data_IF_355799962715
#
_entry.id   IF_355799962715
#
_cell.length_a   1.000
_cell.length_b   1.000
_cell.length_c   1.000
_cell.angle_alpha   90.00
_cell.angle_beta   90.00
_cell.angle_gamma   90.00
#
_symmetry.space_group_name_H-M   'P 1'
#
loop_
_entity.id
_entity.type
_entity.pdbx_description
1 polymer ?
#
# COMPACT_ATOMS: atom_id res chain seq x y z
N UNK A 1 -26.01 -9.16 -47.20
CA UNK A 1 -25.57 -10.01 -46.23
C UNK A 1 -24.83 -10.76 -45.58
N UNK A 2 -23.61 -10.78 -46.35
CA UNK A 2 -22.55 -11.25 -45.69
C UNK A 2 -21.75 -9.96 -44.80
N UNK A 3 -21.52 -8.78 -45.22
CA UNK A 3 -21.30 -7.83 -43.59
C UNK A 3 -21.88 -7.89 -42.90
N UNK A 4 -23.39 -8.00 -43.24
CA UNK A 4 -23.97 -8.18 -41.53
C UNK A 4 -23.89 -9.21 -40.78
N UNK A 5 -23.71 -10.36 -41.53
CA UNK A 5 -23.23 -11.51 -40.85
C UNK A 5 -22.07 -11.18 -40.20
N UNK A 6 -20.94 -10.93 -41.25
CA UNK A 6 -19.73 -10.99 -41.08
C UNK A 6 -19.53 -9.95 -39.18
N UNK A 7 -20.09 -8.77 -39.22
CA UNK A 7 -20.50 -7.93 -38.48
C UNK A 7 -21.17 -8.61 -36.94
N UNK A 8 -22.38 -9.20 -37.07
CA UNK A 8 -23.08 -10.53 -36.07
C UNK A 8 -21.76 -11.09 -35.54
N UNK A 9 -20.61 -11.71 -36.33
CA UNK A 9 -19.93 -12.98 -35.48
C UNK A 9 -18.82 -12.07 -35.14
N UNK A 10 -18.50 -11.31 -35.46
CA UNK A 10 -17.61 -10.23 -35.02
C UNK A 10 -18.14 -10.01 -33.30
N UNK A 11 -19.34 -9.15 -32.98
CA UNK A 11 -20.02 -8.59 -32.44
C UNK A 11 -19.88 -9.96 -30.96
N UNK A 12 -20.34 -11.06 -31.45
CA UNK A 12 -20.17 -12.23 -30.34
C UNK A 12 -18.88 -12.63 -30.33
N UNK A 13 -18.16 -12.64 -31.01
CA UNK A 13 -17.01 -12.93 -30.49
C UNK A 13 -16.43 -11.84 -29.64
N UNK A 14 -16.55 -10.70 -29.74
CA UNK A 14 -15.96 -9.87 -28.40
C UNK A 14 -16.74 -10.07 -27.20
N UNK A 15 -17.97 -10.53 -27.12
CA UNK A 15 -18.70 -10.61 -25.98
C UNK A 15 -18.13 -11.69 -25.58
N UNK A 16 -17.97 -12.93 -26.13
CA UNK A 16 -17.45 -14.22 -25.33
C UNK A 16 -15.68 -13.83 -24.97
N UNK A 17 -15.30 -13.29 -25.13
CA UNK A 17 -13.82 -12.43 -25.03
C UNK A 17 -13.66 -11.86 -23.62
N UNK A 18 -14.97 -10.86 -23.52
CA UNK A 18 -15.11 -10.27 -22.23
C UNK A 18 -15.53 -10.91 -21.13
N UNK A 19 -16.21 -11.67 -21.60
CA UNK A 19 -17.50 -12.69 -20.77
C UNK A 19 -15.72 -13.35 -20.21
N UNK A 20 -14.93 -14.24 -20.95
CA UNK A 20 -13.70 -15.06 -20.77
C UNK A 20 -12.58 -14.30 -19.83
N UNK A 21 -12.54 -13.41 -20.16
CA UNK A 21 -11.53 -12.21 -19.68
C UNK A 21 -12.02 -11.70 -18.34
N UNK A 22 -13.36 -11.68 -17.48
CA UNK A 22 -13.87 -11.40 -16.47
C UNK A 22 -14.06 -12.59 -15.53
N UNK A 23 -14.16 -13.85 -16.51
CA UNK A 23 -14.04 -15.39 -15.41
C UNK A 23 -12.73 -15.89 -15.32
N UNK A 24 -11.45 -15.58 -15.57
CA UNK A 24 -10.29 -15.62 -15.41
C UNK A 24 -10.11 -14.55 -14.32
N UNK A 25 -10.27 -12.94 -14.43
CA UNK A 25 -10.14 -12.25 -13.32
C UNK A 25 -10.84 -12.53 -11.94
N UNK A 26 -11.89 -13.62 -12.23
CA UNK A 26 -12.98 -13.39 -10.89
C UNK A 26 -11.84 -15.09 -10.36
N UNK A 27 -11.42 -15.56 -11.31
CA UNK A 27 -11.15 -17.39 -10.37
C UNK A 27 -9.19 -16.70 -9.77
N UNK A 28 -8.37 -15.68 -10.25
CA UNK A 28 -7.10 -15.26 -10.24
C UNK A 28 -7.62 -14.25 -8.46
N UNK A 29 -8.81 -13.69 -8.45
CA UNK A 29 -8.81 -13.16 -7.39
C UNK A 29 -9.16 -13.98 -6.34
N UNK A 30 -10.07 -14.94 -6.62
CA UNK A 30 -10.58 -15.51 -5.76
C UNK A 30 -9.34 -16.77 -5.00
N UNK A 31 -8.48 -17.26 -6.24
CA UNK A 31 -7.03 -18.10 -5.45
C UNK A 31 -6.60 -16.71 -4.54
N UNK A 32 -6.55 -15.60 -5.13
CA UNK A 32 -5.32 -14.47 -4.12
C UNK A 32 -5.99 -14.76 -3.11
N UNK A 33 -7.61 -14.37 -2.84
CA UNK A 33 -8.10 -14.39 -1.25
C UNK A 33 -7.69 -15.77 -0.69
N UNK A 34 -8.14 -16.84 -1.09
CA UNK A 34 -7.67 -18.09 -0.37
C UNK A 34 -6.44 -18.00 0.15
N UNK A 35 -5.33 -17.37 -0.94
CA UNK A 35 -3.96 -17.98 -0.16
C UNK A 35 -3.62 -16.43 0.98
N UNK A 36 -4.14 -15.35 0.87
CA UNK A 36 -4.35 -14.63 1.91
C UNK A 36 -4.70 -15.10 3.04
N UNK A 37 -5.63 -15.69 2.74
CA UNK A 37 -6.50 -16.57 4.34
C UNK A 37 -5.42 -17.29 5.01
N UNK A 38 -5.05 -18.22 3.42
CA UNK A 38 -4.15 -19.56 4.63
C UNK A 38 -2.88 -18.87 4.97
N UNK A 39 -2.30 -17.84 4.52
CA UNK A 39 -1.28 -16.93 5.15
C UNK A 39 -1.63 -16.19 6.62
N UNK A 40 -2.78 -16.32 7.07
CA UNK A 40 -3.74 -15.71 8.37
C UNK A 40 -3.41 -14.46 8.01
N UNK A 41 -3.32 -13.86 6.42
CA UNK A 41 -3.71 -11.78 6.17
C UNK A 41 -4.95 -11.64 6.42
N UNK A 42 -5.54 -11.75 7.02
CA UNK A 42 -6.95 -11.50 6.96
C UNK A 42 -7.15 -9.84 7.27
N UNK A 43 -7.09 -8.77 6.76
CA UNK A 43 -7.50 -7.94 6.40
C UNK A 43 -8.64 -7.24 5.89
N UNK A 44 -9.22 -5.70 6.15
CA UNK A 44 -10.23 -5.60 4.92
C UNK A 44 -9.74 -5.37 3.84
N UNK A 45 -8.71 -5.76 3.02
CA UNK A 45 -8.51 -5.70 1.94
C UNK A 45 -8.84 -7.43 1.24
N UNK A 46 -8.53 -8.19 1.88
CA UNK A 46 -9.00 -9.70 2.07
C UNK A 46 -10.57 -9.45 1.64
N UNK A 47 -11.75 -9.05 2.56
CA UNK A 47 -13.07 -9.26 2.31
C UNK A 47 -13.22 -8.46 0.65
N UNK A 48 -12.91 -7.48 0.52
CA UNK A 48 -12.48 -6.49 -1.27
C UNK A 48 -12.25 -7.39 -2.48
N UNK A 49 -11.38 -7.74 -1.86
CA UNK A 49 -10.70 -8.56 -3.22
C UNK A 49 -11.99 -10.10 -3.46
N UNK A 50 -12.20 -10.94 -1.91
CA UNK A 50 -13.76 -11.65 -2.34
C UNK A 50 -14.74 -10.75 -3.02
N UNK A 51 -15.13 -9.81 -2.89
CA UNK A 51 -16.05 -8.82 -3.39
C UNK A 51 -15.98 -8.71 -4.91
N UNK A 52 -14.67 -8.46 -4.79
CA UNK A 52 -14.66 -7.96 -6.41
C UNK A 52 -14.19 -9.14 -7.23
N UNK A 53 -14.27 -10.21 -6.71
CA UNK A 53 -14.03 -12.11 -7.46
C UNK A 53 -15.38 -12.06 -7.59
N UNK A 54 -16.59 -12.09 -6.66
CA UNK A 54 -17.94 -11.78 -7.04
C UNK A 54 -18.25 -11.18 -7.95
N UNK A 55 -17.82 -9.63 -8.24
CA UNK A 55 -18.43 -8.86 -9.29
C UNK A 55 -18.14 -8.84 -10.47
N UNK A 56 -16.78 -9.77 -10.59
CA UNK A 56 -16.00 -9.96 -11.76
C UNK A 56 -17.15 -10.99 -12.32
N UNK A 57 -17.44 -12.03 -11.45
CA UNK A 57 -18.35 -13.57 -11.54
C UNK A 57 -19.33 -13.31 -12.17
N UNK A 58 -20.28 -12.27 -11.10
CA UNK A 58 -21.58 -12.03 -11.76
C UNK A 58 -21.54 -11.01 -12.97
N UNK A 59 -20.33 -10.02 -13.30
CA UNK A 59 -20.39 -9.46 -14.55
C UNK A 59 -19.97 -10.46 -15.72
N UNK A 60 -19.20 -11.21 -15.70
CA UNK A 60 -18.93 -12.45 -16.46
C UNK A 60 -19.97 -13.16 -16.85
N UNK A 61 -20.94 -13.39 -16.12
CA UNK A 61 -22.16 -14.30 -16.84
C UNK A 61 -23.33 -13.45 -17.04
N UNK A 62 -23.79 -12.39 -16.47
CA UNK A 62 -24.69 -11.32 -16.80
C UNK A 62 -24.58 -10.11 -17.67
N UNK A 63 -23.18 -9.70 -18.19
CA UNK A 63 -23.35 -8.31 -18.66
C UNK A 63 -23.85 -7.79 -19.25
N UNK A 64 -24.46 -8.58 -20.20
CA UNK A 64 -25.47 -7.82 -21.53
C UNK A 64 -26.99 -7.51 -20.68
N UNK A 65 -27.54 -8.59 -20.12
CA UNK A 65 -28.94 -7.89 -19.19
C UNK A 65 -28.66 -6.93 -18.43
N UNK A 66 -27.36 -6.83 -17.57
CA UNK A 66 -27.33 -5.93 -16.83
C UNK A 66 -27.14 -4.16 -17.50
N UNK A 67 -25.94 -4.60 -18.65
CA UNK A 67 -25.74 -3.39 -19.71
C UNK A 67 -27.13 -2.70 -19.98
N UNK A 68 -28.44 -3.57 -21.25
CA UNK A 68 -29.33 -3.20 -20.88
C UNK A 68 -30.09 -3.21 -20.20
N UNK A 69 -30.32 -3.75 -18.97
CA UNK A 69 -31.14 -3.14 -17.66
C UNK A 69 -30.84 -1.35 -17.64
N UNK A 70 -29.77 -1.34 -17.08
CA UNK A 70 -28.49 0.06 -16.92
C UNK A 70 -28.69 0.96 -18.32
N UNK A 71 -29.54 0.89 -19.08
CA UNK A 71 -29.39 1.94 -20.55
C UNK A 71 -30.23 2.79 -20.25
N UNK A 72 -31.51 3.04 -19.51
CA UNK A 72 -32.11 4.31 -19.32
C UNK A 72 -32.30 4.50 -17.88
N UNK A 73 -33.33 5.35 -17.71
CA UNK A 73 -33.56 5.97 -15.84
C UNK A 73 -32.32 6.41 -15.04
N UNK A 74 -32.97 6.12 -13.88
CA UNK A 74 -31.82 6.10 -12.74
C UNK A 74 -30.61 5.06 -13.23
N UNK A 75 -30.86 4.17 -13.56
CA UNK A 75 -30.19 2.65 -13.72
C UNK A 75 -28.53 3.31 -14.24
N UNK A 76 -29.21 4.31 -15.66
CA UNK A 76 -27.79 4.80 -16.50
C UNK A 76 -27.11 5.94 -15.76
N UNK A 77 -27.41 6.14 -14.68
CA UNK A 77 -26.98 7.79 -14.18
C UNK A 77 -26.20 6.69 -13.15
N UNK A 78 -26.57 5.57 -12.18
CA UNK A 78 -25.85 4.71 -11.53
C UNK A 78 -24.84 4.60 -12.44
N UNK A 79 -24.98 3.78 -13.29
CA UNK A 79 -23.79 3.43 -14.28
C UNK A 79 -22.63 4.15 -14.70
N UNK A 80 -22.92 5.45 -14.84
CA UNK A 80 -21.92 6.71 -15.54
C UNK A 80 -20.99 7.15 -13.84
N UNK A 81 -21.92 6.93 -12.69
CA UNK A 81 -21.03 6.95 -11.28
C UNK A 81 -19.75 6.28 -11.08
N UNK A 82 -20.13 4.46 -11.06
CA UNK A 82 -19.73 3.22 -11.21
C UNK A 82 -18.61 3.30 -12.12
N UNK A 83 -18.65 4.06 -13.43
CA UNK A 83 -17.61 4.07 -14.24
C UNK A 83 -16.52 5.44 -14.13
N UNK A 84 -17.23 6.14 -13.67
CA UNK A 84 -16.34 7.55 -13.07
C UNK A 84 -15.48 7.48 -11.88
N UNK A 85 -16.25 6.33 -10.73
CA UNK A 85 -15.83 6.19 -9.78
C UNK A 85 -14.30 5.17 -10.09
N UNK A 86 -14.44 4.18 -10.85
CA UNK A 86 -13.50 3.42 -11.52
C UNK A 86 -12.73 4.25 -11.80
N UNK A 87 -12.92 5.02 -13.11
CA UNK A 87 -11.42 5.64 -13.91
C UNK A 87 -11.23 6.69 -12.90
N UNK A 88 -11.50 7.71 -11.78
CA UNK A 88 -10.40 8.18 -10.93
C UNK A 88 -10.15 7.40 -10.15
N UNK A 89 -10.19 6.34 -9.97
CA UNK A 89 -9.72 4.77 -8.64
C UNK A 89 -8.17 4.42 -9.46
N UNK A 90 -8.62 4.21 -11.12
CA UNK A 90 -7.63 4.23 -11.63
C UNK A 90 -6.58 5.50 -12.16
N UNK A 91 -6.60 6.58 -12.12
CA UNK A 91 -6.04 8.04 -12.06
C UNK A 91 -5.19 7.74 -10.20
N UNK A 92 -5.81 7.77 -9.67
CA UNK A 92 -4.90 7.88 -8.28
C UNK A 92 -3.79 6.41 -8.14
N UNK A 93 -4.42 5.23 -8.46
CA UNK A 93 -3.23 3.93 -9.23
C UNK A 93 -2.37 4.10 -9.29
N UNK A 94 -2.67 4.83 -10.85
CA UNK A 94 -1.35 5.55 -11.71
C UNK A 94 -0.55 5.99 -10.99
N UNK A 95 -0.71 7.11 -10.02
CA UNK A 95 -0.23 8.22 -9.83
C UNK A 95 0.88 7.66 -8.66
N UNK A 96 -0.09 6.81 -7.49
CA UNK A 96 0.89 5.66 -6.40
C UNK A 96 1.92 5.06 -7.09
N UNK A 97 1.43 4.52 -8.59
CA UNK A 97 2.75 3.58 -9.08
C UNK A 97 3.68 4.44 -9.70
N UNK A 98 3.40 5.69 -10.19
CA UNK A 98 4.27 6.61 -10.31
C UNK A 98 5.17 7.54 -9.65
N UNK A 99 5.02 7.11 -7.95
CA UNK A 99 5.92 7.51 -7.22
C UNK A 99 6.77 6.47 -6.87
N UNK A 100 6.51 4.97 -7.01
CA UNK A 100 6.86 3.59 -6.26
C UNK A 100 8.39 3.68 -6.67
N UNK A 101 9.37 4.41 -5.91
CA UNK A 101 10.57 4.05 -6.54
C UNK A 101 11.76 4.67 -5.50
N UNK A 102 12.35 3.78 -5.27
CA UNK A 102 13.66 5.02 -4.28
C UNK A 102 14.67 6.07 -4.95
N UNK A 103 14.88 6.90 -4.02
CA UNK A 103 15.54 8.32 -4.76
C UNK A 103 16.69 8.41 -3.44
N UNK A 104 16.93 7.56 -2.73
CA UNK A 104 18.33 7.85 -2.11
C UNK A 104 19.46 8.06 -2.62
N UNK A 105 20.78 8.42 -1.72
CA UNK A 105 21.88 8.82 -2.59
C UNK A 105 22.82 8.36 -1.45
N UNK A 106 22.92 7.77 -0.08
CA UNK A 106 23.10 7.44 1.21
C UNK A 106 24.01 8.63 1.16
N UNK A 107 23.70 10.22 1.32
CA UNK A 107 24.21 11.32 2.07
C UNK A 107 23.13 11.42 3.47
N UNK A 108 22.20 10.94 3.29
CA UNK A 108 20.84 11.27 4.25
C UNK A 108 21.83 11.48 5.93
N UNK A 109 20.71 12.30 6.50
CA UNK A 109 21.16 12.67 8.34
C UNK A 109 20.29 11.76 8.84
N UNK A 110 19.19 11.30 9.00
CA UNK A 110 18.58 9.64 9.33
C UNK A 110 17.44 9.09 8.67
N UNK A 111 17.79 7.96 9.28
CA UNK A 111 16.43 6.91 8.65
C UNK A 111 15.06 7.06 9.90
N UNK A 112 14.23 7.05 9.04
CA UNK A 112 12.72 6.60 9.56
C UNK A 112 12.17 5.18 9.00
N UNK A 113 12.41 3.99 9.67
CA UNK A 113 11.33 2.80 9.20
C UNK A 113 10.39 2.97 9.83
N UNK A 114 9.32 3.16 8.45
CA UNK A 114 7.65 3.00 8.81
C UNK A 114 7.48 1.24 9.51
N UNK A 115 6.41 1.12 10.53
CA UNK A 115 5.91 -0.32 10.46
C UNK A 115 4.87 -0.70 9.62
N UNK A 116 4.79 -1.78 9.24
CA UNK A 116 4.18 -2.68 8.57
C UNK A 116 3.65 -3.52 9.43
N UNK A 117 3.43 -4.25 10.58
CA UNK A 117 2.47 -5.08 11.45
C UNK A 117 3.56 -5.95 11.95
N UNK A 118 3.18 -6.51 13.29
CA UNK A 118 3.85 -7.31 14.00
C UNK A 118 2.68 -8.84 14.49
N UNK A 119 2.76 -9.98 14.67
CA UNK A 119 1.97 -10.61 14.52
C UNK A 119 3.03 -11.66 16.16
N UNK A 120 1.96 -11.92 16.97
CA UNK A 120 3.23 -12.91 18.18
C UNK A 120 4.39 -12.64 18.25
N UNK A 121 4.61 -11.16 18.23
CA UNK A 121 5.85 -10.90 19.01
C UNK A 121 7.29 -10.83 17.86
N UNK A 122 6.61 -11.10 16.45
CA UNK A 122 7.46 -11.47 15.40
C UNK A 122 6.99 -10.52 14.41
N UNK A 123 8.02 -9.55 13.98
CA UNK A 123 7.97 -8.80 12.48
C UNK A 123 7.19 -9.73 11.15
N UNK A 124 6.45 -8.99 10.91
CA UNK A 124 5.46 -9.28 9.81
C UNK A 124 6.96 -9.45 8.24
N UNK A 125 6.02 -10.66 7.44
CA UNK A 125 7.40 -10.50 6.06
C UNK A 125 7.42 -8.78 5.60
N UNK A 126 6.64 -8.29 5.36
CA UNK A 126 6.08 -6.80 4.58
C UNK A 126 7.35 -6.31 5.78
N UNK A 127 7.08 -6.66 7.29
CA UNK A 127 8.42 -5.26 7.91
C UNK A 127 9.62 -5.72 8.02
N UNK A 128 9.73 -7.20 7.72
CA UNK A 128 11.37 -7.27 7.47
C UNK A 128 11.87 -7.33 6.66
N UNK A 129 10.99 -7.20 5.10
CA UNK A 129 12.04 -6.38 3.77
C UNK A 129 11.89 -4.56 4.24
N UNK A 130 11.56 -4.00 4.68
CA UNK A 130 11.63 -2.71 5.20
C UNK A 130 12.89 -2.69 6.32
N UNK A 131 13.10 -3.72 7.23
CA UNK A 131 14.31 -3.94 7.87
C UNK A 131 15.17 -4.14 7.43
N UNK A 132 15.58 -5.14 6.51
CA UNK A 132 16.47 -5.63 5.48
C UNK A 132 16.92 -4.40 4.83
N UNK A 133 16.18 -4.01 4.01
CA UNK A 133 16.41 -2.58 3.21
C UNK A 133 17.09 -1.43 4.39
N UNK A 134 16.70 -1.63 5.42
CA UNK A 134 17.25 -0.33 6.08
C UNK A 134 18.68 -0.63 7.01
N UNK A 135 18.95 -1.95 6.95
CA UNK A 135 20.04 -2.86 7.56
C UNK A 135 21.39 -2.49 6.39
N UNK A 136 21.07 -2.60 5.13
CA UNK A 136 21.57 -2.53 3.38
C UNK A 136 21.89 -1.26 3.41
N UNK A 137 21.10 -0.11 3.91
CA UNK A 137 21.24 1.34 3.75
C UNK A 137 22.60 1.88 5.36
N UNK A 138 22.31 1.24 5.90
CA UNK A 138 23.05 1.15 7.24
C UNK A 138 24.78 1.07 6.62
N UNK A 139 25.01 -0.07 6.39
CA UNK A 139 26.03 -0.37 5.68
C UNK A 139 26.97 0.34 4.06
N UNK A 140 26.34 1.16 3.82
CA UNK A 140 26.82 2.15 2.94
C UNK A 140 26.65 3.66 3.70
N UNK A 141 26.18 4.00 4.87
CA UNK A 141 25.59 4.97 5.62
C UNK A 141 25.58 4.66 6.91
N UNK A 142 26.74 4.18 7.41
CA UNK A 142 27.12 4.46 8.99
C UNK A 142 27.04 5.00 10.14
N UNK A 143 27.12 6.14 9.73
CA UNK A 143 27.46 7.49 10.34
C UNK A 143 25.92 8.59 10.54
N UNK A 144 24.76 7.70 10.90
CA UNK A 144 23.26 7.57 10.49
C UNK A 144 22.26 7.30 11.98
N UNK A 145 21.91 8.08 12.44
CA UNK A 145 20.59 7.39 13.19
C UNK A 145 19.17 6.88 12.46
N UNK A 146 18.82 5.59 13.67
CA UNK A 146 17.49 5.02 12.65
C UNK A 146 16.38 4.93 14.05
N UNK A 147 15.85 5.65 13.53
CA UNK A 147 14.37 5.98 13.66
C UNK A 147 13.56 4.63 13.31
N UNK A 148 13.21 3.87 14.52
CA UNK A 148 12.25 2.83 13.96
C UNK A 148 10.47 3.22 15.10
N UNK A 149 9.57 3.16 13.70
CA UNK A 149 8.44 3.77 14.19
C UNK A 149 7.36 3.16 14.45
N UNK A 150 6.41 3.31 14.91
CA UNK A 150 5.30 2.16 15.32
C UNK A 150 4.92 1.91 16.84
N UNK A 151 3.94 2.28 17.12
CA UNK A 151 2.82 1.71 18.29
C UNK A 151 2.62 0.42 18.76
N UNK A 152 1.56 0.27 19.82
CA UNK A 152 0.89 -0.95 20.34
C UNK A 152 0.69 -1.44 19.49
N UNK A 153 0.98 -3.09 19.17
CA UNK A 153 0.30 -4.53 17.87
C UNK A 153 -1.24 -4.56 18.74
N UNK A 154 -1.90 -4.82 17.76
CA UNK A 154 -3.25 -5.34 18.35
C UNK A 154 -3.24 -6.52 18.97
N UNK A 155 -1.68 -7.14 19.48
CA UNK A 155 -2.35 -8.69 20.46
C UNK A 155 -1.21 -8.25 21.47
N UNK A 156 -1.27 -6.89 22.32
CA UNK A 156 -0.45 -6.46 23.18
C UNK A 156 1.01 -7.30 23.71
N UNK A 157 1.52 -7.78 22.97
CA UNK A 157 2.86 -8.30 22.90
C UNK A 157 4.21 -7.18 22.69
N UNK A 158 3.73 -5.75 22.94
CA UNK A 158 4.68 -5.02 22.62
C UNK A 158 4.04 -4.16 22.12
N UNK A 159 5.55 -3.03 21.46
CA UNK A 159 5.23 -2.48 20.34
C UNK A 159 5.99 -2.66 19.25
N UNK A 160 5.37 -2.25 18.13
CA UNK A 160 5.76 -2.16 16.68
C UNK A 160 7.59 -1.99 16.69
N UNK A 161 7.86 -0.31 16.93
CA UNK A 161 8.86 -0.11 17.26
C UNK A 161 9.86 -1.50 18.01
N UNK A 162 10.07 -1.89 19.23
CA UNK A 162 10.36 -2.70 20.28
C UNK A 162 10.97 -3.85 19.48
N UNK A 163 9.50 -4.45 18.70
CA UNK A 163 10.20 -5.49 17.49
C UNK A 163 11.10 -5.23 16.32
N UNK A 164 10.69 -3.94 15.80
CA UNK A 164 11.83 -3.35 14.90
C UNK A 164 13.27 -3.27 15.75
N UNK A 165 13.09 -2.37 16.37
CA UNK A 165 14.61 -2.42 17.45
C UNK A 165 15.27 -3.47 17.21
N UNK A 166 14.74 -4.90 17.80
CA UNK A 166 15.17 -5.97 18.39
C UNK A 166 15.62 -6.52 17.03
N UNK A 167 15.36 -6.30 15.97
CA UNK A 167 15.63 -7.21 14.81
C UNK A 167 16.33 -6.66 14.16
N UNK A 168 16.95 -5.40 14.41
CA UNK A 168 17.97 -4.42 13.98
C UNK A 168 18.75 -4.72 14.89
N UNK A 169 19.17 -5.13 15.95
CA UNK A 169 20.01 -5.01 16.63
C UNK A 169 20.67 -6.54 16.39
N UNK A 170 19.47 -7.59 16.63
CA UNK A 170 19.77 -8.92 16.28
C UNK A 170 20.76 -9.31 15.02
N UNK A 171 20.38 -8.07 13.58
CA UNK A 171 21.09 -8.37 12.73
C UNK A 171 22.23 -7.25 12.16
N UNK A 172 22.95 -6.84 14.03
CA UNK A 172 24.45 -6.22 13.55
C UNK A 172 24.21 -4.81 13.63
N UNK A 173 22.90 -4.35 14.01
CA UNK A 173 22.92 -2.46 14.31
C UNK A 173 22.83 -2.56 15.60
N UNK A 174 24.06 -1.31 15.46
CA UNK A 174 24.22 -0.99 16.91
C UNK A 174 22.73 -0.15 17.84
N UNK A 175 22.52 -0.85 18.70
CA UNK A 175 21.75 0.15 20.01
C UNK A 175 21.38 0.78 19.95
N UNK A 176 22.77 1.93 20.30
CA UNK A 176 22.71 3.50 20.49
C UNK A 176 22.62 4.58 19.10
N UNK A 177 22.44 4.02 17.93
CA UNK A 177 21.56 3.86 16.68
C UNK A 177 20.48 4.27 16.79
N UNK A 178 19.68 3.35 17.14
CA UNK A 178 18.09 2.84 17.48
C UNK A 178 17.61 3.98 17.91
N UNK A 179 16.77 4.51 17.61
CA UNK A 179 15.51 5.52 18.06
C UNK A 179 14.56 4.73 17.70
N UNK A 180 13.61 4.62 18.72
CA UNK A 180 12.57 3.67 19.67
C UNK A 180 10.97 4.89 19.25
N UNK A 181 10.49 5.08 18.73
CA UNK A 181 9.06 6.27 18.71
C UNK A 181 7.95 4.97 18.78
N UNK A 182 7.35 4.64 19.99
CA UNK A 182 6.73 3.52 20.08
C UNK A 182 5.03 3.93 20.63
N UNK A 183 4.37 5.38 20.53
CA UNK A 183 3.57 6.09 20.42
C UNK A 183 2.37 5.89 19.36
N UNK A 184 2.65 6.08 18.76
CA UNK A 184 2.01 6.37 16.86
C UNK A 184 1.20 5.16 16.42
N UNK A 185 0.00 5.86 16.00
CA UNK A 185 -1.25 4.98 15.71
C UNK A 185 -1.63 4.99 14.46
N UNK A 186 -0.73 6.21 13.65
CA UNK A 186 -1.09 6.08 12.24
C UNK A 186 0.24 6.83 11.40
N UNK A 187 0.37 6.91 10.30
CA UNK A 187 1.70 7.17 9.85
C UNK A 187 2.13 8.88 9.64
N UNK A 188 0.67 9.83 9.75
CA UNK A 188 1.35 10.84 10.25
C UNK A 188 1.52 11.51 11.28
N UNK A 189 1.25 10.31 12.89
CA UNK A 189 1.96 10.15 13.49
C UNK A 189 3.47 9.89 13.87
N UNK A 190 3.60 9.19 13.08
CA UNK A 190 5.17 7.97 12.77
C UNK A 190 6.23 8.55 12.93
N UNK A 191 5.81 10.18 11.64
CA UNK A 191 6.85 11.07 11.18
C UNK A 191 6.37 12.60 12.12
N UNK A 192 5.43 12.84 12.84
CA UNK A 192 5.58 13.75 13.78
C UNK A 192 5.63 13.79 15.27
N UNK A 193 6.07 12.86 15.59
CA UNK A 193 6.74 12.13 17.18
C UNK A 193 8.13 11.73 17.28
N UNK A 194 8.49 11.26 15.32
CA UNK A 194 9.93 10.69 15.55
C UNK A 194 10.81 12.28 15.17
N UNK A 195 9.64 13.38 14.75
CA UNK A 195 10.47 14.74 14.26
C UNK A 195 10.63 15.21 15.86
N UNK A 196 9.99 15.33 16.23
CA UNK A 196 9.66 15.61 18.00
C UNK A 196 10.73 14.99 18.75
N UNK A 197 10.99 13.62 18.46
CA UNK A 197 12.25 12.72 19.43
C UNK A 197 13.27 13.35 18.72
N UNK A 198 14.05 13.46 17.12
CA UNK A 198 14.82 14.10 16.72
C UNK A 198 15.32 15.46 17.50
N UNK A 199 14.51 16.54 17.49
CA UNK A 199 14.38 17.78 17.75
C UNK A 199 15.00 17.68 19.06
N UNK A 200 14.16 16.97 20.22
CA UNK A 200 15.04 17.18 21.40
C UNK A 200 16.06 15.88 22.09
N UNK A 201 16.49 15.39 21.20
CA UNK A 201 18.23 14.84 20.89
C UNK A 201 18.84 15.50 20.21
N UNK A 202 18.43 16.28 19.76
CA UNK A 202 19.23 17.07 18.53
C UNK A 202 20.20 16.72 17.35
N UNK A 203 19.26 15.52 17.21
CA UNK A 203 19.60 14.32 15.99
C UNK A 203 19.46 15.71 14.71
N UNK A 204 20.64 15.57 13.95
CA UNK A 204 20.09 15.88 12.03
C UNK A 204 19.22 15.42 11.44
N UNK A 205 18.43 15.86 10.77
CA UNK A 205 17.20 15.44 10.10
C UNK A 205 16.87 16.54 9.10
N UNK A 206 18.08 17.41 8.49
CA UNK A 206 17.22 18.31 7.52
C UNK A 206 17.16 17.37 6.15
N UNK A 207 17.44 16.19 5.97
CA UNK A 207 17.82 15.10 5.10
C UNK A 207 17.17 14.11 5.43
N UNK A 208 16.40 13.53 4.81
CA UNK A 208 16.09 11.96 5.69
C UNK A 208 15.78 11.38 4.72
N UNK A 209 16.01 9.77 4.99
CA UNK A 209 15.59 8.96 4.50
C UNK A 209 13.72 8.25 5.21
N UNK A 210 13.16 7.85 4.28
CA UNK A 210 12.03 6.97 5.13
C UNK A 210 12.11 5.55 4.38
N UNK A 211 12.04 4.44 4.90
CA UNK A 211 11.70 3.24 4.38
C UNK A 211 10.11 2.53 4.50
N UNK A 212 9.77 2.49 3.45
CA UNK A 212 8.39 1.76 3.37
C UNK A 212 8.30 1.21 2.04
N UNK A 213 7.11 0.47 1.93
CA UNK A 213 6.87 -0.43 0.80
C UNK A 213 6.15 0.45 -0.36
N UNK A 214 6.62 -0.02 -1.71
CA UNK A 214 6.49 0.34 -3.15
C UNK A 214 5.24 1.21 -3.31
N UNK A 215 3.78 0.36 -2.75
CA UNK A 215 2.43 1.27 -3.13
C UNK A 215 2.52 2.15 -1.60
N UNK A 216 3.22 2.83 -1.11
CA UNK A 216 2.98 2.94 0.41
C UNK A 216 3.63 4.85 -0.11
N UNK A 217 4.73 4.82 -1.40
CA UNK A 217 6.02 5.96 -1.28
C UNK A 217 4.73 7.60 -1.19
N UNK A 218 4.23 7.28 -2.20
CA UNK A 218 3.28 8.37 -2.11
C UNK A 218 2.55 9.12 -0.97
N UNK A 219 1.95 8.42 0.02
CA UNK A 219 1.02 9.06 1.10
C UNK A 219 2.46 9.35 2.14
N UNK A 220 3.17 8.14 1.93
CA UNK A 220 3.98 8.52 3.21
C UNK A 220 5.07 9.65 3.15
N UNK A 221 6.08 10.16 1.74
CA UNK A 221 6.57 11.22 1.40
C UNK A 221 5.47 12.50 1.57
N UNK A 222 3.96 12.46 1.53
CA UNK A 222 3.09 13.70 1.42
C UNK A 222 2.99 13.95 2.98
N UNK A 223 3.59 12.72 3.89
CA UNK A 223 3.08 13.12 5.41
C UNK A 223 4.32 13.56 5.85
N UNK A 224 5.39 13.18 5.59
CA UNK A 224 6.91 13.84 5.53
C UNK A 224 6.43 15.19 5.33
N UNK A 225 6.56 15.65 4.46
CA UNK A 225 6.84 16.74 3.69
C UNK A 225 5.57 17.60 4.52
N UNK A 226 4.37 17.42 5.10
CA UNK A 226 3.38 18.00 5.86
C UNK A 226 3.91 18.00 7.01
N UNK A 227 4.50 17.40 7.91
CA UNK A 227 5.45 17.20 9.01
C UNK A 227 6.50 17.74 9.09
N UNK A 228 6.92 18.96 7.74
CA UNK A 228 8.06 19.55 7.86
C UNK A 228 9.33 18.83 7.78
N UNK A 229 9.51 17.27 7.06
CA UNK A 229 10.82 16.63 6.33
C UNK A 229 10.63 17.09 5.40
N UNK A 230 11.57 18.44 4.51
CA UNK A 230 11.25 18.99 3.40
C UNK A 230 12.28 17.91 2.28
N UNK A 231 13.08 17.43 2.87
CA UNK A 231 14.30 16.87 2.10
C UNK A 231 14.01 15.23 2.53
N UNK A 232 13.13 14.18 2.23
CA UNK A 232 12.47 13.24 2.75
C UNK A 232 12.29 12.51 1.05
N UNK A 233 13.59 11.48 1.45
CA UNK A 233 13.66 10.45 0.71
C UNK A 233 13.26 9.24 0.73
N UNK A 234 13.39 8.29 -0.55
CA UNK A 234 12.30 6.88 -0.20
C UNK A 234 13.09 5.88 -0.39
N UNK A 235 13.14 4.92 0.82
CA UNK A 235 13.78 3.75 0.46
C UNK A 235 12.46 2.71 0.17
N UNK A 236 12.23 2.36 -1.23
CA UNK A 236 11.24 1.52 -1.30
C UNK A 236 11.63 0.01 -1.49
N UNK A 237 11.09 -0.79 -0.49
CA UNK A 237 10.88 -2.04 -0.57
C UNK A 237 9.72 -2.71 -1.38
N UNK A 238 9.98 -4.04 -1.59
CA UNK A 238 8.73 -4.50 -2.62
C UNK A 238 8.07 -5.51 -1.97
N UNK A 239 6.60 -4.60 -2.55
CA UNK A 239 5.59 -5.93 -1.93
C UNK A 239 5.26 -7.08 -2.43
N UNK A 240 4.86 -8.17 -1.30
CA UNK A 240 4.35 -9.69 -1.75
C UNK A 240 3.62 -9.48 -2.82
N UNK A 241 3.79 -10.63 -3.86
CA UNK A 241 2.50 -10.24 -5.10
C UNK A 241 1.30 -10.53 -5.05
N UNK A 242 0.86 -11.23 -3.47
CA UNK A 242 -0.27 -11.39 -3.36
C UNK A 242 -0.87 -10.63 -2.16
N UNK A 243 -0.05 -9.83 -1.46
CA UNK A 243 -0.36 -8.89 -1.15
C UNK A 243 -0.55 -7.24 -1.46
N UNK A 244 -0.09 -7.23 -2.82
CA UNK A 244 0.27 -6.30 -3.01
C UNK A 244 -1.11 -5.59 -3.79
N UNK A 245 -2.04 -6.11 -4.47
CA UNK A 245 -3.71 -6.22 -4.84
C UNK A 245 -3.98 -5.54 -3.84
N UNK A 246 -4.50 -6.31 -2.61
CA UNK A 246 -5.23 -5.19 -1.70
C UNK A 246 -4.85 -4.85 -0.59
N UNK A 247 -3.28 -4.55 -0.93
CA UNK A 247 -2.67 -3.41 0.07
C UNK A 247 -2.86 -1.87 -1.28
N UNK A 248 -2.54 -2.19 -2.50
CA UNK A 248 -3.12 -0.97 -3.56
C UNK A 248 -4.26 -0.58 -3.35
N UNK A 249 -5.44 -1.71 -3.11
CA UNK A 249 -6.62 -0.96 -3.23
C UNK A 249 -7.30 -0.16 -1.61
N UNK A 250 -6.41 -0.65 -0.77
CA UNK A 250 -6.27 0.29 0.34
C UNK A 250 -5.66 1.33 0.32
N UNK A 251 -4.51 1.80 -0.31
CA UNK A 251 -3.70 2.64 -0.20
C UNK A 251 -4.57 3.49 -0.91
N UNK A 252 -5.33 3.11 -2.43
CA UNK A 252 -6.32 4.79 -3.43
C UNK A 252 -7.08 5.30 -2.23
N UNK A 253 -7.51 3.95 -0.96
CA UNK A 253 -8.77 5.25 0.02
C UNK A 253 -7.84 5.43 1.00
N UNK A 254 -6.49 5.23 1.13
CA UNK A 254 -5.91 6.23 2.16
C UNK A 254 -5.24 7.37 1.76
N UNK A 255 -5.03 7.64 -0.05
CA UNK A 255 -4.61 8.35 -0.49
C UNK A 255 -6.03 9.92 -0.17
N UNK A 256 -7.28 9.06 -0.70
CA UNK A 256 -8.26 10.17 -0.80
C UNK A 256 -8.95 10.59 0.83
N UNK A 257 -8.76 9.67 1.81
CA UNK A 257 -8.93 9.75 3.13
C UNK A 257 -7.66 11.07 3.57
N UNK A 258 -6.20 11.15 3.56
CA UNK A 258 -4.96 11.66 3.59
C UNK A 258 -5.64 13.51 2.96
N UNK A 259 -5.94 13.46 1.45
CA UNK A 259 -6.50 14.29 0.87
C UNK A 259 -7.77 15.29 1.46
N UNK A 260 -9.15 14.81 1.98
CA UNK A 260 -9.76 15.08 2.37
C UNK A 260 -9.66 15.79 3.74
N UNK A 261 -9.39 14.57 4.70
CA UNK A 261 -9.31 14.78 5.77
C UNK A 261 -8.33 15.43 6.89
N UNK A 262 -6.72 15.10 6.32
CA UNK A 262 -5.77 14.77 6.78
C UNK A 262 -4.56 15.63 6.97
N UNK A 263 -5.06 16.44 5.72
CA UNK A 263 -3.59 17.69 4.76
C UNK A 263 -4.52 19.21 5.07
N UNK A 264 -5.23 19.43 5.81
CA UNK A 264 -5.58 20.51 6.06
C UNK A 264 -5.23 21.62 6.44
#
# INVERSE_FOLDING_TARGET
MYEIINRFLIYKRSLVKISLFFYILSVLLFINGIVLTVRGNVTVGLYIVFGLSICCFIWAKFHIQLWQLTSSGILLWLRRLVILGIAVYLIFMGLILSCSYTDVDYTEDAVIVLGAGVTNGKVSKTLQNRLDACIDYYHKNSDIYIAVSGGLTRFKDGTEAEAMAKYLTDNGIPEDVIIIEDKSQSTLENYRFTKQIFEDKKICHDSIVFVTNDFHIYRAKKYATYCGFENAHALSTRTDLFTFVPALIREVLGVIDMWVFKLK
#
